data_IF_171291509853
#
_entry.id   IF_171291509853
#
_cell.length_a   1.000
_cell.length_b   1.000
_cell.length_c   1.000
_cell.angle_alpha   90.00
_cell.angle_beta   90.00
_cell.angle_gamma   90.00
#
_symmetry.space_group_name_H-M   'P 1'
#
loop_
_entity.id
_entity.type
_entity.pdbx_description
1 polymer ?
#
# COMPACT_ATOMS: atom_id res chain seq x y z
N UNK A 1 -6.04 -2.60 3.58
CA UNK A 1 -6.02 -3.27 2.95
C UNK A 1 -4.47 -3.76 3.68
N UNK A 2 -4.52 -4.66 4.49
CA UNK A 2 -3.08 -5.47 5.51
C UNK A 2 -2.59 -6.45 4.67
N UNK A 3 -3.31 -7.39 3.91
CA UNK A 3 -2.49 -8.69 3.04
C UNK A 3 -1.11 -8.43 2.67
N UNK A 4 -0.70 -9.11 2.85
CA UNK A 4 0.72 -9.44 2.28
C UNK A 4 1.19 -9.22 0.93
N UNK A 5 1.84 -8.54 0.05
CA UNK A 5 1.97 -8.17 -1.19
C UNK A 5 2.16 -9.63 -2.08
N UNK A 6 2.81 -10.58 -1.97
CA UNK A 6 2.81 -11.81 -2.09
C UNK A 6 1.86 -12.75 -1.84
N UNK A 7 0.84 -12.34 -1.08
CA UNK A 7 -0.09 -13.27 -0.41
C UNK A 7 -1.34 -13.06 -1.71
N UNK A 8 -1.90 -14.16 -1.56
CA UNK A 8 -2.59 -14.94 -2.62
C UNK A 8 -4.25 -15.49 -1.85
N UNK A 9 -5.70 -14.41 -2.91
CA UNK A 9 -6.80 -15.13 -2.36
C UNK A 9 -7.17 -16.79 -2.44
N UNK A 10 -7.80 -17.29 -1.65
CA UNK A 10 -8.18 -16.70 -0.58
C UNK A 10 -8.30 -18.56 0.60
N UNK A 11 -7.59 -18.37 1.97
CA UNK A 11 -7.60 -19.21 3.15
C UNK A 11 -9.06 -19.31 3.21
N UNK A 12 -9.36 -20.61 4.28
CA UNK A 12 -10.78 -20.35 4.64
C UNK A 12 -10.53 -19.72 6.01
N UNK A 13 -11.94 -18.99 6.02
CA UNK A 13 -11.55 -18.46 7.75
C UNK A 13 -10.82 -17.18 7.68
N UNK A 14 -11.22 -16.45 6.64
CA UNK A 14 -10.84 -14.98 6.31
C UNK A 14 -11.20 -13.98 7.36
N UNK A 15 -10.33 -12.65 8.13
CA UNK A 15 -11.26 -11.97 8.47
C UNK A 15 -11.39 -10.31 7.69
N UNK A 16 -12.66 -10.68 7.19
CA UNK A 16 -13.64 -10.21 6.77
C UNK A 16 -13.03 -9.02 5.13
N UNK A 17 -11.78 -9.29 4.78
CA UNK A 17 -11.32 -8.37 4.34
C UNK A 17 -9.88 -8.74 3.29
N UNK A 18 -10.38 -10.20 3.50
CA UNK A 18 -9.01 -10.86 2.70
C UNK A 18 -9.87 -12.72 2.10
N UNK A 19 -11.48 -12.39 2.25
CA UNK A 19 -12.20 -13.39 0.99
C UNK A 19 -12.54 -12.90 0.08
N UNK A 20 -11.68 -11.77 -1.00
CA UNK A 20 -12.10 -11.31 -2.15
C UNK A 20 -10.53 -10.70 -2.74
N UNK A 21 -10.63 -11.84 -4.00
CA UNK A 21 -9.10 -11.69 -4.85
C UNK A 21 -8.87 -10.06 -4.57
N UNK A 22 -9.60 -9.45 -5.32
CA UNK A 22 -8.92 -7.40 -5.23
C UNK A 22 -8.45 -7.10 -3.95
N UNK A 23 -8.64 -7.74 -2.79
CA UNK A 23 -7.76 -7.36 -2.02
C UNK A 23 -6.12 -7.81 -2.00
N UNK A 24 -5.94 -8.29 -3.00
CA UNK A 24 -4.98 -9.17 -2.77
C UNK A 24 -3.83 -8.55 -4.36
N UNK A 25 -2.99 -8.16 -4.25
CA UNK A 25 -2.37 -7.24 -4.78
C UNK A 25 -1.82 -7.88 -6.29
N UNK A 26 -0.98 -9.79 -6.08
CA UNK A 26 -1.01 -10.20 -7.25
C UNK A 26 -2.00 -10.81 -7.67
N UNK A 27 -3.05 -11.26 -6.88
CA UNK A 27 -4.02 -11.35 -8.06
C UNK A 27 -5.08 -10.27 -8.79
N UNK A 28 -5.14 -9.07 -8.13
CA UNK A 28 -5.57 -7.90 -8.89
C UNK A 28 -4.12 -7.54 -10.41
N UNK A 29 -3.27 -7.79 -10.05
CA UNK A 29 -2.42 -7.47 -11.30
C UNK A 29 -2.32 -8.71 -12.42
N UNK A 30 -2.60 -9.79 -11.85
CA UNK A 30 -2.84 -10.78 -12.45
C UNK A 30 -4.28 -11.15 -13.37
N UNK A 31 -5.18 -10.25 -12.56
CA UNK A 31 -6.47 -10.80 -13.33
C UNK A 31 -6.55 -9.32 -13.97
N UNK A 32 -5.63 -7.93 -14.10
CA UNK A 32 -5.80 -6.98 -14.87
C UNK A 32 -5.04 -7.52 -16.39
N UNK A 33 -3.94 -8.31 -16.03
CA UNK A 33 -2.96 -8.85 -17.13
C UNK A 33 -3.98 -9.45 -17.85
N UNK A 34 -4.90 -10.68 -17.40
CA UNK A 34 -5.48 -11.16 -18.13
C UNK A 34 -6.69 -10.47 -19.00
N UNK A 35 -6.95 -9.55 -18.05
CA UNK A 35 -7.60 -8.47 -18.74
C UNK A 35 -7.25 -7.97 -20.41
N UNK A 36 -6.58 -7.23 -20.03
CA UNK A 36 -5.57 -6.67 -21.08
C UNK A 36 -5.23 -7.76 -22.06
N UNK A 37 -4.88 -8.91 -21.70
CA UNK A 37 -4.78 -9.87 -23.44
C UNK A 37 -5.83 -10.40 -23.82
N UNK A 38 -7.22 -10.64 -22.77
CA UNK A 38 -8.42 -10.54 -23.95
C UNK A 38 -8.72 -9.29 -24.71
N UNK A 39 -8.27 -8.19 -24.30
CA UNK A 39 -9.02 -6.95 -25.46
C UNK A 39 -7.58 -6.97 -26.18
N UNK A 40 -6.96 -7.55 -26.74
CA UNK A 40 -5.63 -7.28 -27.78
C UNK A 40 -4.46 -6.56 -26.94
N UNK A 41 -4.85 -5.99 -25.76
CA UNK A 41 -3.36 -5.60 -25.13
C UNK A 41 -2.23 -6.02 -24.47
N UNK A 42 -1.97 -7.21 -24.95
CA UNK A 42 -0.74 -8.16 -24.43
C UNK A 42 0.17 -7.82 -24.56
N UNK A 43 0.25 -6.98 -25.58
CA UNK A 43 1.86 -6.57 -25.70
C UNK A 43 2.40 -5.15 -24.72
N UNK A 44 1.04 -4.74 -24.40
CA UNK A 44 1.06 -3.46 -23.35
C UNK A 44 1.75 -3.84 -22.01
N UNK A 45 2.23 -2.67 -21.35
CA UNK A 45 3.10 -3.07 -19.95
C UNK A 45 1.25 -2.54 -18.90
N UNK A 46 1.38 -2.75 -18.19
CA UNK A 46 0.67 -2.44 -16.69
C UNK A 46 1.02 -1.60 -15.87
N UNK A 47 0.52 -0.05 -15.47
CA UNK A 47 1.51 0.67 -14.73
C UNK A 47 -0.13 0.26 -13.37
N UNK A 48 0.78 0.89 -12.66
CA UNK A 48 0.08 0.78 -11.40
C UNK A 48 0.23 2.19 -11.12
N UNK A 49 -0.96 2.94 -11.04
CA UNK A 49 -0.88 4.66 -10.71
C UNK A 49 -1.16 5.12 -9.08
N UNK A 50 -1.59 3.84 -8.42
CA UNK A 50 -2.33 4.20 -6.94
C UNK A 50 -1.92 2.99 -6.50
N UNK A 51 -1.46 2.77 -5.19
CA UNK A 51 -0.59 1.48 -4.58
C UNK A 51 -0.39 1.67 -2.87
N UNK A 52 -0.29 1.36 -2.46
CA UNK A 52 0.02 1.30 -0.88
C UNK A 52 -0.41 0.34 0.30
N UNK A 53 -0.13 0.03 1.11
CA UNK A 53 -0.22 -0.06 2.71
C UNK A 53 -0.79 1.57 3.25
N UNK A 54 -1.47 1.41 4.46
CA UNK A 54 -1.52 1.98 5.95
C UNK A 54 -0.72 1.18 6.79
N UNK A 55 -0.46 2.21 7.70
CA UNK A 55 -0.03 2.19 8.92
C UNK A 55 -0.71 3.15 9.87
N UNK A 56 -0.89 3.17 11.18
CA UNK A 56 -0.78 4.42 12.50
C UNK A 56 -0.24 3.79 13.27
N UNK A 57 0.30 2.76 13.48
CA UNK A 57 0.78 2.28 14.80
C UNK A 57 1.77 3.96 15.36
N UNK A 58 2.66 4.38 14.92
CA UNK A 58 3.19 5.33 14.54
C UNK A 58 2.72 6.52 14.85
N UNK A 59 1.48 6.85 14.56
CA UNK A 59 1.43 8.32 14.29
C UNK A 59 0.09 8.39 15.96
N UNK A 60 0.17 9.63 16.22
CA UNK A 60 -1.08 9.98 17.45
C UNK A 60 -2.16 9.36 17.55
N UNK A 61 -3.25 9.73 18.09
CA UNK A 61 -4.38 9.03 18.53
C UNK A 61 -4.86 7.81 18.03
N UNK A 62 -5.95 7.50 18.15
CA UNK A 62 -6.77 6.58 17.44
C UNK A 62 -6.74 6.64 15.53
N UNK A 63 -6.43 5.26 15.32
CA UNK A 63 -6.50 5.48 14.16
C UNK A 63 -8.03 5.29 13.74
N UNK A 64 -8.90 6.02 12.55
CA UNK A 64 -9.79 5.91 12.04
C UNK A 64 -10.51 4.96 11.45
N UNK A 65 -10.20 3.61 11.49
CA UNK A 65 -10.60 2.35 11.24
C UNK A 65 -9.47 1.26 11.53
N UNK A 66 -10.50 0.04 11.94
CA UNK A 66 -9.37 -0.92 13.11
C UNK A 66 -8.48 -1.52 11.92
N UNK A 67 -8.33 -2.29 10.57
CA UNK A 67 -7.68 -2.49 9.73
C UNK A 67 -6.41 -1.45 9.77
N UNK A 68 -6.38 0.10 10.00
CA UNK A 68 -5.17 0.48 9.27
C UNK A 68 -3.75 0.42 11.23
N UNK A 69 -4.15 -0.50 12.09
CA UNK A 69 -3.45 -0.78 13.00
C UNK A 69 -3.19 -2.31 12.82
N UNK A 70 -3.01 -2.76 11.74
CA UNK A 70 -3.21 -4.40 11.52
C UNK A 70 -1.47 -4.69 11.32
N UNK A 71 -1.07 -3.59 10.88
CA UNK A 71 0.50 -3.60 10.19
C UNK A 71 1.37 -2.81 11.55
N UNK A 72 2.66 -3.06 11.54
CA UNK A 72 3.17 -2.43 12.20
C UNK A 72 4.02 -1.22 11.36
N UNK A 73 5.16 -0.39 11.79
CA UNK A 73 5.20 0.54 10.98
C UNK A 73 6.74 -0.25 9.77
N UNK A 74 7.27 -1.47 10.56
CA UNK A 74 8.39 -1.96 9.83
C UNK A 74 7.42 -3.08 8.99
N UNK A 75 6.30 -3.38 9.33
CA UNK A 75 5.64 -4.34 7.90
C UNK A 75 4.96 -3.46 7.19
N UNK A 76 4.65 -2.37 6.93
CA UNK A 76 4.33 -0.90 5.90
C UNK A 76 5.99 -0.95 5.02
N UNK A 77 6.92 -0.68 5.48
CA UNK A 77 7.99 -0.30 5.60
C UNK A 77 8.52 -1.42 4.15
N UNK A 78 8.62 -2.92 5.28
CA UNK A 78 8.74 -3.94 3.79
C UNK A 78 7.86 -4.14 2.91
N UNK A 79 6.94 -3.94 3.41
CA UNK A 79 5.45 -4.73 2.34
C UNK A 79 5.62 -3.36 1.19
N UNK A 80 6.14 -2.16 0.63
CA UNK A 80 6.02 -1.46 -0.26
C UNK A 80 7.04 -1.89 -0.83
N UNK A 81 8.25 -2.23 -0.20
CA UNK A 81 9.72 -2.55 -1.12
C UNK A 81 9.81 -3.73 -1.33
N UNK A 82 8.94 -4.58 -0.92
CA UNK A 82 8.65 -6.20 -1.53
C UNK A 82 7.37 -5.97 -2.59
N UNK A 83 6.51 -5.38 -2.70
CA UNK A 83 5.58 -4.63 -3.59
C UNK A 83 6.75 -4.57 -5.10
N UNK A 84 7.58 -3.40 -4.92
CA UNK A 84 8.44 -2.94 -5.95
C UNK A 84 8.84 -4.31 -6.30
N UNK A 85 9.97 -5.15 -5.25
CA UNK A 85 10.34 -6.14 -6.07
C UNK A 85 9.62 -6.97 -6.54
N UNK A 86 8.61 -7.58 -6.03
CA UNK A 86 7.66 -8.42 -6.69
C UNK A 86 7.22 -7.63 -8.40
N UNK A 87 6.71 -6.72 -8.23
CA UNK A 87 6.27 -6.17 -9.60
C UNK A 87 7.71 -6.08 -10.67
N UNK A 88 8.71 -5.85 -10.11
CA UNK A 88 9.95 -5.95 -10.83
C UNK A 88 10.36 -7.32 -11.50
N UNK A 89 9.94 -8.27 -11.06
CA UNK A 89 9.67 -9.86 -10.91
C UNK A 89 8.71 -9.99 -12.44
N UNK A 90 7.74 -9.28 -12.59
CA UNK A 90 6.91 -9.72 -13.89
C UNK A 90 7.03 -8.95 -14.67
N UNK A 91 6.64 -9.32 -16.34
CA UNK A 91 7.30 -9.16 -17.25
C UNK A 91 6.62 -7.85 -17.84
N UNK A 92 5.54 -8.01 -17.13
CA UNK A 92 4.07 -7.32 -18.11
C UNK A 92 3.79 -5.50 -16.89
N UNK A 93 4.74 -5.76 -15.97
CA UNK A 93 4.67 -4.36 -14.78
C UNK A 93 5.51 -4.03 -15.97
N UNK A 94 4.92 -2.29 -15.81
CA UNK A 94 5.40 -0.85 -16.11
C UNK A 94 5.56 -0.04 -14.77
N UNK A 95 5.74 1.53 -15.00
CA UNK A 95 5.93 2.50 -13.77
C UNK A 95 4.70 1.89 -12.75
N UNK A 96 5.09 1.78 -11.32
CA UNK A 96 4.58 2.32 -9.88
C UNK A 96 4.82 3.60 -9.91
N UNK A 97 3.57 3.72 -9.43
CA UNK A 97 3.55 5.32 -8.42
C UNK A 97 2.52 4.82 -7.16
N UNK A 98 3.32 5.21 -6.23
CA UNK A 98 3.31 4.77 -4.44
C UNK A 98 2.57 6.38 -4.14
N UNK A 99 1.41 5.75 -3.50
CA UNK A 99 0.86 7.21 -3.18
C UNK A 99 0.38 7.63 -1.54
N UNK A 100 1.66 8.71 -1.39
CA UNK A 100 2.21 8.24 -0.09
C UNK A 100 2.78 9.84 0.26
N UNK A 101 3.35 10.83 -0.74
CA UNK A 101 4.02 11.44 -0.06
C UNK A 101 3.10 12.74 0.51
N UNK A 102 4.05 12.79 2.47
CA UNK A 102 3.55 14.19 2.81
C UNK A 102 1.65 14.23 3.06
N UNK A 103 1.09 13.14 3.16
CA UNK A 103 -0.34 13.12 3.82
C UNK A 103 -0.10 13.25 5.51
N UNK A 104 0.54 12.60 5.83
CA UNK A 104 0.67 12.59 7.36
C UNK A 104 0.87 14.03 7.64
N UNK A 105 0.06 14.81 8.31
CA UNK A 105 0.52 16.69 8.39
C UNK A 105 -0.32 16.48 9.67
N UNK A 106 0.16 17.54 10.53
CA UNK A 106 -0.81 17.88 11.78
C UNK A 106 -2.38 17.43 11.55
N UNK A 107 -2.70 18.66 10.85
CA UNK A 107 -4.61 18.24 10.60
C UNK A 107 -4.71 16.69 10.33
N UNK A 108 -3.98 16.46 9.05
CA UNK A 108 -4.79 15.29 8.74
C UNK A 108 -4.75 14.01 10.10
N UNK A 109 -3.64 14.15 10.89
CA UNK A 109 -3.82 12.83 11.54
C UNK A 109 -4.86 13.61 13.19
N UNK A 110 -5.10 14.68 13.41
CA UNK A 110 -5.91 15.17 14.23
C UNK A 110 -7.32 14.70 14.01
N UNK A 111 -7.53 15.17 12.31
CA UNK A 111 -8.87 14.46 11.56
C UNK A 111 -8.80 13.07 11.66
N UNK A 112 -8.10 12.32 12.19
CA UNK A 112 -8.22 10.88 11.92
C UNK A 112 -8.18 10.53 10.33
N UNK A 113 -7.87 11.33 9.52
CA UNK A 113 -7.84 10.80 8.01
C UNK A 113 -7.19 9.83 7.63
N UNK A 114 -7.77 9.16 6.87
CA UNK A 114 -7.07 7.74 6.18
C UNK A 114 -5.77 7.78 5.54
N UNK A 115 -6.08 9.26 4.80
CA UNK A 115 -4.75 9.20 3.98
C UNK A 115 -3.58 9.37 4.25
N UNK A 116 -3.75 9.82 5.74
CA UNK A 116 -2.46 9.97 6.17
C UNK A 116 -1.67 8.43 7.00
N UNK A 117 -2.40 7.62 7.10
CA UNK A 117 -1.97 6.63 7.13
C UNK A 117 -0.96 5.76 6.25
N UNK A 118 -1.36 6.04 4.65
CA UNK A 118 -0.05 5.82 3.81
C UNK A 118 1.12 6.92 3.93
N UNK A 119 1.51 7.63 4.50
CA UNK A 119 2.02 8.98 4.32
C UNK A 119 4.13 8.04 4.56
N UNK A 120 5.03 8.89 3.51
CA UNK A 120 6.22 8.33 4.02
C UNK A 120 6.55 9.28 5.23
N UNK A 121 6.14 10.70 5.15
CA UNK A 121 6.85 11.26 6.10
C UNK A 121 5.47 11.74 6.74
N UNK A 122 5.63 11.98 8.11
CA UNK A 122 4.70 12.75 9.10
C UNK A 122 5.78 14.19 9.68
N UNK A 123 4.68 15.35 9.39
CA UNK A 123 5.00 16.55 9.71
C UNK A 123 3.82 17.07 10.76
N UNK A 124 4.13 16.82 12.00
CA UNK A 124 3.46 17.54 13.26
C UNK A 124 3.54 19.06 13.22
N UNK A 125 4.46 19.31 13.03
CA UNK A 125 4.35 20.74 12.89
C UNK A 125 5.30 21.53 11.32
N UNK A 126 4.57 22.95 10.84
CA UNK A 126 5.32 23.39 9.73
C UNK A 126 7.26 23.11 9.79
N UNK A 127 7.42 23.09 10.73
CA UNK A 127 9.39 23.29 11.10
C UNK A 127 9.86 21.69 11.58
N UNK A 128 9.12 20.44 11.81
CA UNK A 128 9.54 19.33 11.73
C UNK A 128 8.87 18.44 11.08
N UNK A 129 9.80 17.80 10.34
CA UNK A 129 9.41 16.24 9.13
C UNK A 129 10.26 15.15 10.08
N UNK A 130 9.49 14.33 10.49
CA UNK A 130 9.87 12.88 10.88
C UNK A 130 9.78 11.88 9.82
N UNK A 131 11.06 11.28 9.58
CA UNK A 131 11.11 9.86 8.59
C UNK A 131 10.31 8.71 9.12
N UNK A 132 9.07 7.85 8.52
CA UNK A 132 8.71 6.68 8.59
C UNK A 132 9.43 5.92 8.35
N UNK A 133 9.23 4.97 8.97
CA UNK A 133 10.49 3.65 8.68
C UNK A 133 10.28 3.42 6.78
N UNK A 134 9.72 3.62 6.31
CA UNK A 134 9.38 2.84 4.81
C UNK A 134 10.08 4.01 4.08
N UNK A 135 9.85 5.50 4.49
CA UNK A 135 10.96 6.39 3.72
C UNK A 135 12.47 6.15 3.63
N UNK A 136 12.89 5.36 4.85
CA UNK A 136 14.42 4.81 4.79
C UNK A 136 14.80 3.90 4.06
N UNK A 137 13.83 3.17 4.21
CA UNK A 137 13.67 1.90 3.24
C UNK A 137 14.06 2.15 1.63
N UNK A 138 13.55 3.00 1.01
CA UNK A 138 13.38 3.84 0.13
C UNK A 138 14.12 4.55 -0.26
N UNK A 139 14.86 5.54 0.07
CA UNK A 139 15.97 6.12 0.13
C UNK A 139 17.08 6.22 -0.35
#
# INVERSE_FOLDING_TARGET
>A
MSNAPGERCCAPGGSGWDDRAQFFMLDTLSAYRSLMRRNGHGDLLLWATEFGWTNWEDLPGSAPEAWMVRLSADDHASYIVDAFRIAQGLDFMGPMFLWNLNFANETAVQSANEYAGYSLLYTPSETTVVERPVYRELA
#
